data_IF_911379009830
#
_entry.id   IF_911379009830
#
_cell.length_a   1.000
_cell.length_b   1.000
_cell.length_c   1.000
_cell.angle_alpha   90.00
_cell.angle_beta   90.00
_cell.angle_gamma   90.00
#
_symmetry.space_group_name_H-M   'P 1'
#
loop_
_entity.id
_entity.type
_entity.pdbx_description
1 polymer ?
#
# COMPACT_ATOMS: atom_id res chain seq x y z
N UNK A 1 20.91 34.66 57.08
CA UNK A 1 20.04 34.08 57.86
C UNK A 1 19.12 32.97 57.30
N UNK A 2 19.24 32.07 58.34
CA UNK A 2 18.71 30.82 58.49
C UNK A 2 19.00 30.21 57.00
N UNK A 3 19.36 28.84 56.62
CA UNK A 3 19.42 27.84 57.33
C UNK A 3 18.35 26.57 57.19
N UNK A 4 18.73 25.29 57.12
CA UNK A 4 17.84 23.77 56.70
C UNK A 4 18.06 23.37 55.47
N UNK A 5 18.00 22.27 55.05
CA UNK A 5 19.13 20.96 55.33
C UNK A 5 17.76 20.21 56.68
N UNK A 6 17.48 19.03 56.61
CA UNK A 6 18.05 17.53 55.71
C UNK A 6 17.05 16.62 55.66
N UNK A 7 17.03 15.86 54.62
CA UNK A 7 17.07 13.87 54.93
C UNK A 7 17.29 13.11 53.54
N UNK A 8 17.82 12.01 53.83
CA UNK A 8 18.32 10.66 52.44
C UNK A 8 17.14 9.84 53.66
N UNK A 9 16.71 8.97 52.89
CA UNK A 9 16.76 7.52 53.32
C UNK A 9 16.00 6.55 52.19
N UNK A 10 16.49 5.83 51.38
CA UNK A 10 17.07 4.59 51.91
C UNK A 10 15.92 3.25 51.75
N UNK A 11 16.02 2.13 51.10
CA UNK A 11 15.82 0.93 50.63
C UNK A 11 15.19 0.10 49.53
N UNK A 12 15.22 -1.01 49.12
CA UNK A 12 14.93 -1.78 48.61
C UNK A 12 14.12 -2.96 48.71
N UNK A 13 13.51 -3.41 47.71
CA UNK A 13 12.30 -4.58 47.96
C UNK A 13 12.76 -6.00 46.27
N UNK A 14 13.05 -7.48 46.65
CA UNK A 14 13.35 -8.12 46.01
C UNK A 14 12.61 -9.49 45.90
N UNK A 15 12.76 -10.36 44.41
CA UNK A 15 12.63 -11.25 43.88
C UNK A 15 11.21 -12.02 44.44
N UNK A 16 10.91 -12.88 43.49
CA UNK A 16 10.20 -14.15 43.59
C UNK A 16 9.26 -14.13 42.94
N UNK A 17 8.50 -15.46 41.42
CA UNK A 17 8.82 -16.56 41.55
C UNK A 17 9.03 -17.03 40.83
N UNK A 18 9.64 -18.66 40.60
CA UNK A 18 9.48 -19.62 39.57
C UNK A 18 8.49 -20.83 39.54
N UNK A 19 8.03 -21.36 38.37
CA UNK A 19 7.83 -22.76 38.01
C UNK A 19 6.74 -23.26 38.38
N UNK A 20 6.05 -23.85 37.38
CA UNK A 20 5.45 -24.73 37.72
C UNK A 20 4.05 -25.77 37.95
N UNK A 21 3.16 -26.24 37.30
CA UNK A 21 2.11 -27.64 37.52
C UNK A 21 1.07 -27.82 38.34
N UNK A 22 -0.12 -28.11 37.83
CA UNK A 22 -0.84 -29.52 37.93
C UNK A 22 -1.80 -29.72 37.38
N UNK A 23 -2.20 -30.96 36.96
CA UNK A 23 -3.36 -31.27 36.12
C UNK A 23 -4.77 -31.54 36.82
N UNK A 24 -6.01 -31.55 36.49
CA UNK A 24 -7.15 -32.16 36.83
C UNK A 24 -8.39 -30.99 35.83
N UNK A 25 -9.27 -31.87 35.01
CA UNK A 25 -9.91 -33.20 35.17
C UNK A 25 -10.95 -33.49 35.74
N UNK A 26 -12.28 -32.81 34.94
CA UNK A 26 -13.52 -32.77 35.21
C UNK A 26 -14.32 -32.92 34.19
N UNK A 27 -15.12 -34.09 33.35
CA UNK A 27 -15.91 -34.50 32.57
C UNK A 27 -17.47 -33.58 33.34
N UNK A 28 -18.45 -33.77 32.59
CA UNK A 28 -19.83 -33.52 33.04
C UNK A 28 -20.33 -33.98 31.97
N UNK A 29 -21.69 -35.05 31.96
CA UNK A 29 -22.42 -34.94 30.11
C UNK A 29 -23.94 -34.61 30.34
N UNK A 30 -24.51 -34.37 29.89
CA UNK A 30 -26.09 -34.68 29.35
C UNK A 30 -26.65 -35.12 27.83
N UNK A 31 -27.41 -36.38 28.17
CA UNK A 31 -27.97 -36.83 27.37
C UNK A 31 -29.74 -36.50 27.69
N UNK A 32 -30.15 -35.61 26.05
CA UNK A 32 -31.68 -35.48 26.35
C UNK A 32 -32.18 -36.16 24.77
N UNK A 33 -32.78 -37.27 24.92
CA UNK A 33 -33.56 -38.18 23.69
C UNK A 33 -34.59 -37.41 22.80
N UNK A 34 -34.94 -37.92 21.71
CA UNK A 34 -36.09 -37.58 20.80
C UNK A 34 -37.08 -38.17 21.14
N UNK A 35 -38.30 -37.17 20.74
CA UNK A 35 -39.62 -37.32 21.50
C UNK A 35 -40.65 -37.52 19.79
N UNK A 36 -40.53 -38.16 19.14
CA UNK A 36 -41.47 -38.37 18.21
C UNK A 36 -43.13 -38.10 18.78
N UNK A 37 -44.06 -37.05 18.07
CA UNK A 37 -45.30 -36.80 17.61
C UNK A 37 -46.17 -37.97 17.03
N UNK A 38 -46.99 -38.55 16.86
CA UNK A 38 -48.08 -38.88 15.40
C UNK A 38 -49.22 -38.44 15.86
N UNK A 39 -49.76 -37.20 14.62
CA UNK A 39 -51.38 -37.05 14.65
C UNK A 39 -51.63 -37.95 13.28
N UNK A 40 -52.94 -38.92 13.83
CA UNK A 40 -53.93 -39.43 13.02
C UNK A 40 -54.79 -38.53 12.13
N UNK A 41 -54.88 -37.87 10.69
CA UNK A 41 -55.76 -38.46 10.02
C UNK A 41 -56.81 -37.69 9.99
N UNK A 42 -57.55 -37.00 8.79
CA UNK A 42 -59.01 -36.14 8.19
C UNK A 42 -59.15 -36.64 6.84
N UNK A 43 -60.04 -37.33 6.67
CA UNK A 43 -60.58 -37.21 5.17
C UNK A 43 -61.37 -36.29 4.72
N UNK A 44 -61.13 -35.77 3.60
CA UNK A 44 -61.72 -35.09 2.59
C UNK A 44 -61.42 -35.47 1.11
N UNK A 45 -62.67 -35.39 0.12
CA UNK A 45 -62.28 -35.89 -1.45
C UNK A 45 -62.89 -34.44 -1.56
N UNK A 46 -61.56 -34.45 -2.97
CA UNK A 46 -62.55 -34.18 -4.55
C UNK A 46 -61.77 -33.60 -5.19
N UNK A 47 -62.08 -33.31 -6.31
CA UNK A 47 -61.85 -32.85 -7.98
C UNK A 47 -60.09 -33.04 -8.51
N UNK A 48 -60.60 -34.13 -9.42
CA UNK A 48 -59.52 -33.75 -10.30
C UNK A 48 -59.31 -32.33 -11.13
N UNK A 49 -58.55 -31.41 -11.11
CA UNK A 49 -58.10 -30.17 -11.93
C UNK A 49 -57.01 -31.39 -13.01
N UNK A 50 -57.35 -31.36 -14.22
CA UNK A 50 -56.38 -30.75 -15.32
C UNK A 50 -55.67 -29.73 -15.26
N UNK A 51 -54.33 -29.54 -14.72
CA UNK A 51 -53.67 -28.47 -15.19
C UNK A 51 -53.27 -28.92 -16.15
N UNK A 52 -53.53 -27.61 -17.09
CA UNK A 52 -52.64 -27.65 -18.69
C UNK A 52 -51.15 -26.70 -17.83
N UNK A 53 -50.26 -27.83 -18.71
CA UNK A 53 -48.99 -27.09 -18.73
C UNK A 53 -48.46 -25.58 -19.47
N UNK A 54 -48.87 -24.84 -18.51
CA UNK A 54 -48.24 -23.42 -19.46
C UNK A 54 -46.60 -23.90 -19.10
N UNK A 55 -46.04 -23.63 -20.67
CA UNK A 55 -44.50 -23.29 -20.94
C UNK A 55 -43.90 -22.36 -20.40
N UNK A 56 -43.64 -21.87 -18.92
CA UNK A 56 -43.26 -21.05 -18.93
C UNK A 56 -41.63 -20.08 -19.71
N UNK A 57 -42.28 -19.41 -20.46
CA UNK A 57 -41.20 -18.43 -21.06
C UNK A 57 -39.49 -18.43 -19.96
N UNK A 58 -38.59 -18.99 -20.80
CA UNK A 58 -37.24 -18.68 -19.99
C UNK A 58 -37.03 -17.09 -19.49
N UNK A 59 -37.21 -16.64 -18.34
CA UNK A 59 -36.85 -15.02 -18.28
C UNK A 59 -35.29 -14.37 -19.07
N UNK A 60 -35.26 -13.69 -19.12
CA UNK A 60 -34.31 -13.04 -20.06
C UNK A 60 -33.13 -13.15 -18.88
N UNK A 61 -32.31 -13.75 -18.71
CA UNK A 61 -31.10 -14.27 -17.88
C UNK A 61 -30.83 -12.55 -17.53
N UNK A 62 -30.83 -12.27 -16.03
CA UNK A 62 -30.44 -10.88 -15.52
C UNK A 62 -28.59 -11.04 -15.62
N UNK A 63 -28.24 -10.14 -16.33
CA UNK A 63 -26.86 -9.67 -16.61
C UNK A 63 -26.56 -9.42 -14.96
N UNK A 64 -25.50 -10.40 -14.74
CA UNK A 64 -24.97 -10.31 -13.41
C UNK A 64 -24.24 -9.09 -13.16
N UNK A 65 -24.99 -8.60 -12.09
CA UNK A 65 -23.86 -6.93 -11.33
C UNK A 65 -22.84 -7.28 -11.91
N UNK A 66 -22.34 -6.05 -12.68
CA UNK A 66 -20.93 -5.55 -12.92
C UNK A 66 -20.46 -5.68 -11.70
N UNK A 67 -19.02 -6.13 -11.15
CA UNK A 67 -18.48 -6.12 -10.18
C UNK A 67 -17.08 -5.52 -10.32
N UNK A 68 -16.63 -4.81 -9.81
CA UNK A 68 -15.16 -4.12 -10.50
C UNK A 68 -14.44 -4.72 -8.42
N UNK A 69 -12.75 -5.17 -8.97
CA UNK A 69 -11.76 -5.24 -8.24
C UNK A 69 -10.59 -4.54 -8.16
N UNK A 70 -10.32 -4.06 -7.19
CA UNK A 70 -9.10 -3.08 -6.85
C UNK A 70 -7.68 -4.09 -6.75
N UNK A 71 -6.99 -3.85 -7.31
CA UNK A 71 -5.24 -4.48 -7.07
C UNK A 71 -4.83 -2.58 -6.91
N UNK A 72 -4.08 -2.49 -5.99
CA UNK A 72 -2.85 -0.77 -5.33
C UNK A 72 -1.66 -1.52 -5.06
N UNK A 73 -1.20 -0.49 -5.47
CA UNK A 73 0.46 -0.21 -4.75
C UNK A 73 -0.19 0.27 -3.27
N UNK A 74 1.26 0.39 -1.92
CA UNK A 74 1.03 0.30 -0.97
C UNK A 74 1.80 1.63 -0.67
N UNK A 75 3.00 1.76 -1.06
CA UNK A 75 3.47 3.15 -1.26
C UNK A 75 3.28 3.87 -2.82
N UNK A 76 3.01 5.05 -2.58
CA UNK A 76 2.90 6.11 -3.40
C UNK A 76 1.38 6.30 -4.30
N UNK A 77 0.74 5.14 -3.67
CA UNK A 77 -0.79 5.14 -3.99
C UNK A 77 -1.58 5.33 -2.89
N UNK A 78 -1.57 4.16 -1.75
CA UNK A 78 -1.89 4.21 -0.56
C UNK A 78 -1.18 4.77 0.74
N UNK A 79 -0.31 5.53 1.03
CA UNK A 79 0.64 5.93 2.10
C UNK A 79 2.07 6.73 1.26
N UNK A 80 2.04 7.76 1.34
CA UNK A 80 3.42 8.27 1.45
C UNK A 80 4.24 8.11 2.53
N UNK A 81 5.50 7.27 2.32
CA UNK A 81 6.34 6.60 3.16
C UNK A 81 7.96 7.22 2.93
N UNK A 82 7.58 8.40 1.88
CA UNK A 82 9.38 9.55 1.98
C UNK A 82 9.65 9.74 3.27
N UNK A 83 8.65 10.35 3.68
CA UNK A 83 9.67 10.66 4.93
C UNK A 83 9.77 10.07 5.87
N UNK A 84 9.57 8.58 6.02
CA UNK A 84 9.91 7.21 6.76
C UNK A 84 11.35 6.82 5.66
N UNK A 85 11.67 6.57 4.37
CA UNK A 85 12.42 6.40 4.17
C UNK A 85 13.69 6.98 4.16
N UNK A 86 13.70 8.11 3.93
CA UNK A 86 14.77 9.70 4.22
C UNK A 86 14.89 9.73 5.44
N UNK A 87 14.09 9.51 6.30
CA UNK A 87 14.90 10.12 7.66
C UNK A 87 15.17 8.08 8.26
N UNK A 88 15.02 7.31 7.56
CA UNK A 88 15.48 5.62 7.66
C UNK A 88 16.95 5.75 7.09
N UNK A 89 17.22 6.73 6.20
CA UNK A 89 18.67 6.89 5.23
C UNK A 89 19.22 7.80 5.82
N UNK A 90 18.60 8.94 6.50
CA UNK A 90 19.55 9.63 7.77
C UNK A 90 19.92 9.05 9.01
N UNK A 91 19.27 7.92 9.42
CA UNK A 91 19.61 7.36 10.69
C UNK A 91 20.71 6.33 10.34
N UNK A 92 20.64 5.31 8.90
CA UNK A 92 21.34 4.58 8.89
C UNK A 92 22.94 4.86 8.37
N UNK A 93 22.94 6.10 7.72
CA UNK A 93 23.67 6.94 6.87
C UNK A 93 25.04 7.62 8.14
N UNK A 94 24.28 8.04 9.53
CA UNK A 94 25.34 8.33 10.78
C UNK A 94 25.38 7.11 11.27
N UNK A 95 25.11 6.15 11.09
CA UNK A 95 25.76 5.05 11.69
C UNK A 95 27.06 4.64 10.64
N UNK A 96 26.83 4.50 9.10
CA UNK A 96 27.65 3.94 8.49
C UNK A 96 28.89 4.88 8.04
N UNK A 97 28.35 6.38 7.74
CA UNK A 97 29.41 7.64 7.64
C UNK A 97 28.88 8.69 8.27
N UNK A 98 29.59 8.31 9.82
CA UNK A 98 29.15 9.40 11.28
C UNK A 98 30.13 10.79 10.98
N UNK A 99 31.12 10.66 10.32
CA UNK A 99 31.68 12.41 9.35
C UNK A 99 30.79 13.11 8.87
N UNK A 100 30.40 12.48 8.05
CA UNK A 100 28.96 13.22 7.12
C UNK A 100 27.96 13.18 7.54
N UNK A 101 27.05 12.37 7.85
CA UNK A 101 25.65 12.13 8.68
C UNK A 101 25.58 12.34 10.25
N UNK A 102 26.48 12.21 11.00
CA UNK A 102 26.62 12.30 12.51
C UNK A 102 26.33 13.44 13.17
N UNK A 103 25.90 13.37 14.41
CA UNK A 103 25.60 14.08 15.64
C UNK A 103 26.26 16.16 15.22
N UNK A 104 25.82 16.85 14.83
CA UNK A 104 26.89 17.99 14.21
C UNK A 104 27.15 18.29 13.09
N UNK A 105 27.20 17.12 12.15
CA UNK A 105 27.21 17.08 10.59
C UNK A 105 27.07 17.97 9.36
N UNK A 106 25.78 18.02 9.97
CA UNK A 106 24.86 19.01 9.35
C UNK A 106 23.86 19.49 10.00
N UNK A 107 23.58 21.34 9.58
CA UNK A 107 22.67 22.33 10.25
C UNK A 107 21.30 21.55 9.45
N UNK A 108 20.54 22.08 10.31
CA UNK A 108 19.04 21.54 10.07
C UNK A 108 18.17 22.34 8.52
N UNK A 109 18.92 23.25 8.18
CA UNK A 109 18.77 23.62 6.33
C UNK A 109 19.16 22.92 6.10
N UNK A 110 20.30 22.20 5.53
CA UNK A 110 20.97 21.37 4.94
C UNK A 110 20.39 20.00 5.04
N UNK A 111 19.92 19.56 6.40
CA UNK A 111 19.01 18.66 6.28
C UNK A 111 17.88 18.85 5.59
N UNK A 112 17.06 20.17 5.59
CA UNK A 112 15.65 20.07 5.16
C UNK A 112 16.37 19.75 3.46
N UNK A 113 16.85 20.52 3.15
CA UNK A 113 17.38 20.55 1.48
C UNK A 113 17.70 19.27 0.81
N UNK A 114 18.31 18.23 1.82
CA UNK A 114 18.70 16.85 1.35
C UNK A 114 17.05 16.17 1.35
N UNK A 115 16.31 16.17 2.30
CA UNK A 115 14.78 15.85 2.15
C UNK A 115 13.98 16.07 0.81
N UNK A 116 14.34 17.79 0.67
CA UNK A 116 13.01 17.95 -0.78
C UNK A 116 13.88 17.32 -1.52
N UNK A 117 15.53 17.12 -2.24
CA UNK A 117 16.61 16.26 -3.13
C UNK A 117 15.83 14.98 -3.17
N UNK A 118 15.83 14.34 -1.78
CA UNK A 118 15.60 12.97 -1.88
C UNK A 118 14.27 12.58 -2.10
N UNK A 119 13.22 13.20 -2.22
CA UNK A 119 11.74 13.37 -1.98
C UNK A 119 11.74 13.62 -3.97
N UNK A 120 12.72 14.31 -4.33
CA UNK A 120 12.89 14.66 -5.58
C UNK A 120 13.56 13.57 -6.98
N UNK A 121 14.03 12.67 -5.48
CA UNK A 121 14.77 11.36 -6.58
C UNK A 121 14.39 10.06 -6.08
N UNK A 122 12.98 10.12 -5.50
CA UNK A 122 12.09 8.91 -5.15
C UNK A 122 11.85 8.03 -5.82
N UNK A 123 11.44 8.56 -7.30
CA UNK A 123 10.78 7.45 -8.01
C UNK A 123 11.59 6.35 -8.65
N UNK A 124 12.78 6.52 -9.05
CA UNK A 124 13.70 5.31 -9.00
C UNK A 124 14.15 4.25 -8.00
N UNK A 125 13.90 4.95 -6.65
CA UNK A 125 14.06 4.14 -5.54
C UNK A 125 13.50 2.50 -5.48
N UNK A 126 14.01 1.77 -5.66
CA UNK A 126 13.89 0.03 -5.53
C UNK A 126 13.45 -0.20 -4.12
N UNK A 127 14.92 -0.48 -3.99
CA UNK A 127 15.23 -0.89 -2.34
C UNK A 127 15.54 0.08 -1.35
N UNK A 128 15.76 -0.34 0.03
CA UNK A 128 15.33 0.59 1.12
C UNK A 128 17.06 1.31 0.95
N UNK A 129 18.22 0.35 1.02
CA UNK A 129 19.16 0.87 1.41
C UNK A 129 19.86 1.78 0.10
N UNK A 130 19.11 2.00 -1.36
CA UNK A 130 19.61 2.91 -1.87
C UNK A 130 19.03 4.17 -1.83
N UNK A 131 18.03 4.72 -0.61
CA UNK A 131 17.89 5.91 -0.09
C UNK A 131 19.60 6.32 0.72
N UNK A 132 20.29 5.68 1.36
CA UNK A 132 21.44 5.78 1.78
C UNK A 132 22.76 6.28 0.56
N UNK A 133 22.37 5.64 -0.69
CA UNK A 133 23.33 5.92 -2.07
C UNK A 133 22.72 7.18 -2.38
N UNK A 134 21.49 7.10 -2.49
CA UNK A 134 21.14 8.53 -3.07
C UNK A 134 21.33 10.11 -2.32
N UNK A 135 20.83 9.71 -0.93
CA UNK A 135 21.34 10.87 0.13
C UNK A 135 23.19 10.93 0.12
N UNK A 136 23.91 10.34 0.01
CA UNK A 136 25.20 10.62 -0.35
C UNK A 136 25.62 11.28 -1.59
N UNK A 137 25.23 11.05 -2.51
CA UNK A 137 25.07 11.53 -3.57
C UNK A 137 24.91 13.09 -3.68
N UNK A 138 24.05 13.23 -2.95
CA UNK A 138 23.16 14.54 -3.40
C UNK A 138 23.42 15.15 -1.89
N UNK A 139 24.48 14.81 -1.02
CA UNK A 139 25.34 15.54 0.13
C UNK A 139 26.36 16.47 -0.42
N UNK A 140 27.10 16.18 -1.36
CA UNK A 140 27.46 17.57 -2.08
C UNK A 140 27.04 19.11 -2.04
N UNK A 141 26.16 18.74 -3.07
CA UNK A 141 24.82 20.04 -3.41
C UNK A 141 23.62 19.00 -3.61
N UNK A 142 22.92 19.20 -3.38
CA UNK A 142 21.10 18.72 -3.03
C UNK A 142 20.37 19.16 -4.50
N UNK A 143 21.00 20.20 -4.72
CA UNK A 143 20.02 21.24 -6.24
C UNK A 143 20.90 21.04 -6.82
N UNK A 144 21.95 19.85 -7.28
CA UNK A 144 22.64 19.76 -8.85
C UNK A 144 22.15 19.44 -9.42
N UNK A 145 21.73 19.76 -10.83
CA UNK A 145 20.40 19.39 -11.73
C UNK A 145 21.24 17.92 -12.35
N UNK A 146 22.80 18.52 -12.51
CA UNK A 146 23.38 17.48 -12.94
C UNK A 146 23.37 15.75 -12.38
N UNK A 147 23.37 15.84 -10.83
CA UNK A 147 22.89 14.45 -9.71
C UNK A 147 21.64 14.28 -9.84
N UNK A 148 20.61 15.22 -9.93
CA UNK A 148 19.41 15.04 -9.51
C UNK A 148 18.93 14.20 -10.86
N UNK A 149 19.68 14.62 -12.46
CA UNK A 149 19.55 13.84 -13.55
C UNK A 149 20.14 12.45 -13.50
N UNK A 150 21.18 12.52 -13.45
CA UNK A 150 21.76 11.39 -13.39
C UNK A 150 21.39 10.35 -12.62
N UNK A 151 20.83 10.46 -11.29
CA UNK A 151 19.78 9.72 -10.12
C UNK A 151 18.40 9.24 -10.94
N UNK A 152 17.82 10.15 -11.47
CA UNK A 152 16.45 9.99 -12.16
C UNK A 152 16.83 9.24 -13.40
N UNK A 153 17.70 9.85 -14.32
CA UNK A 153 17.66 8.92 -15.73
C UNK A 153 18.65 7.99 -15.81
N UNK A 154 20.17 7.40 -14.61
CA UNK A 154 20.33 6.36 -15.04
C UNK A 154 20.56 5.84 -13.78
N UNK A 155 20.12 5.18 -12.28
CA UNK A 155 20.28 5.11 -11.29
C UNK A 155 20.67 3.67 -11.46
N UNK A 156 20.57 2.54 -12.48
CA UNK A 156 21.07 1.72 -12.64
C UNK A 156 22.45 1.66 -12.91
N UNK A 157 22.78 2.72 -13.18
CA UNK A 157 24.62 2.91 -13.89
C UNK A 157 24.98 3.66 -12.13
N UNK A 158 24.75 4.56 -12.15
CA UNK A 158 25.02 5.76 -10.60
C UNK A 158 24.82 4.80 -9.65
N UNK A 159 24.13 4.13 -9.00
CA UNK A 159 24.25 2.38 -8.03
C UNK A 159 25.59 2.39 -7.90
N UNK A 160 25.66 1.01 -8.64
CA UNK A 160 26.87 0.15 -8.60
C UNK A 160 28.43 0.99 -8.97
N UNK A 161 28.48 2.67 -9.40
CA UNK A 161 29.64 3.39 -9.69
C UNK A 161 29.44 3.93 -8.65
N UNK A 162 28.39 4.73 -7.52
CA UNK A 162 28.73 5.32 -6.37
C UNK A 162 29.30 4.16 -5.39
N UNK A 163 28.66 2.77 -5.41
CA UNK A 163 29.16 1.98 -4.31
C UNK A 163 30.56 1.44 -4.71
N UNK A 164 31.38 1.19 -5.75
CA UNK A 164 32.48 0.74 -6.40
C UNK A 164 33.40 2.09 -6.11
N UNK A 165 33.04 2.68 -6.17
CA UNK A 165 33.89 4.68 -5.76
C UNK A 165 33.92 4.75 -4.19
N UNK A 166 33.27 4.19 -3.26
CA UNK A 166 33.49 4.36 -1.97
C UNK A 166 33.49 2.83 -0.83
N UNK A 167 33.84 1.79 -1.91
CA UNK A 167 34.12 0.45 -1.31
C UNK A 167 32.80 0.13 -0.96
N UNK A 168 31.66 0.41 -0.85
CA UNK A 168 30.69 0.22 -0.25
C UNK A 168 30.03 -1.49 -0.71
N UNK A 169 29.28 -1.97 0.09
CA UNK A 169 28.62 -3.55 -0.28
C UNK A 169 27.43 -3.38 -0.49
N UNK A 170 26.39 -3.55 -1.49
CA UNK A 170 24.65 -3.66 -1.45
C UNK A 170 24.43 -4.28 -0.16
N UNK A 171 25.21 -5.60 0.19
CA UNK A 171 24.72 -6.86 1.27
C UNK A 171 25.22 -5.97 2.78
N UNK A 172 26.25 -5.44 2.64
CA UNK A 172 26.44 -4.32 4.00
C UNK A 172 25.65 -3.59 4.89
N UNK A 173 25.55 -2.57 3.23
CA UNK A 173 24.33 -1.30 3.49
C UNK A 173 22.89 -1.83 3.70
N UNK A 174 22.40 -3.10 2.79
CA UNK A 174 20.55 -3.54 2.92
C UNK A 174 21.03 -3.92 4.70
N UNK A 175 21.61 -4.90 4.63
CA UNK A 175 21.75 -5.13 6.17
C UNK A 175 21.30 -4.26 7.73
N UNK A 176 22.41 -3.35 6.94
CA UNK A 176 22.08 -1.93 8.05
C UNK A 176 21.08 -0.90 7.81
N UNK A 177 20.42 -0.99 6.98
CA UNK A 177 19.04 -0.09 6.48
C UNK A 177 18.50 -0.89 7.10
N UNK A 178 17.73 -2.49 6.67
CA UNK A 178 17.11 -3.14 7.58
C UNK A 178 16.87 -3.03 9.07
N UNK A 179 18.20 -3.17 9.35
CA UNK A 179 17.98 -2.83 10.81
C UNK A 179 18.05 -1.82 11.78
N UNK A 180 18.16 -0.62 11.26
CA UNK A 180 17.32 0.41 11.77
C UNK A 180 16.31 0.25 11.32
N UNK A 181 15.58 -0.08 10.61
CA UNK A 181 14.18 -0.18 10.44
C UNK A 181 13.45 -1.06 10.89
N UNK A 182 13.70 -1.99 11.42
CA UNK A 182 13.04 -2.97 12.25
C UNK A 182 13.47 -2.53 13.65
N UNK A 183 14.54 -2.01 14.17
CA UNK A 183 14.45 -1.39 15.54
C UNK A 183 13.59 -0.14 15.52
N UNK A 184 13.67 0.48 14.35
CA UNK A 184 12.54 2.14 14.87
C UNK A 184 11.01 1.62 14.93
N UNK A 185 10.80 0.13 13.98
CA UNK A 185 9.48 -0.40 13.65
C UNK A 185 8.98 -0.92 15.47
N UNK A 186 9.95 -1.68 15.67
CA UNK A 186 9.37 -2.54 17.53
C UNK A 186 9.82 -1.59 18.40
N UNK A 187 10.96 -0.64 18.69
CA UNK A 187 11.30 -0.19 19.52
C UNK A 187 10.63 1.28 19.66
N UNK A 188 10.53 1.67 18.21
CA UNK A 188 10.01 3.52 18.30
C UNK A 188 8.63 3.90 17.58
N UNK A 189 8.06 2.60 17.82
CA UNK A 189 6.90 2.42 16.90
C UNK A 189 5.97 3.76 16.54
N UNK A 190 5.78 4.67 17.86
CA UNK A 190 4.94 5.65 17.66
C UNK A 190 5.84 7.05 16.25
N UNK A 191 6.90 6.64 16.71
CA UNK A 191 7.49 8.29 15.56
C UNK A 191 7.53 7.31 14.59
N UNK A 192 7.72 6.35 14.11
CA UNK A 192 7.74 5.22 12.86
C UNK A 192 6.36 5.38 12.17
N UNK A 193 5.49 5.00 12.54
CA UNK A 193 4.19 5.46 12.18
C UNK A 193 3.66 6.76 12.03
N UNK A 194 4.14 7.75 12.84
CA UNK A 194 4.01 9.24 12.36
C UNK A 194 4.72 9.43 10.94
N UNK A 195 5.77 8.74 10.36
CA UNK A 195 6.28 8.90 9.09
C UNK A 195 5.61 8.57 7.89
N UNK A 196 4.55 7.99 7.86
CA UNK A 196 3.75 6.94 7.07
C UNK A 196 2.17 8.11 6.62
N UNK A 197 2.20 8.25 6.06
CA UNK A 197 1.37 9.46 5.90
C UNK A 197 0.68 9.07 4.88
N UNK A 198 -1.21 8.70 5.42
CA UNK A 198 -2.11 8.22 4.13
C UNK A 198 -2.24 9.33 3.33
N UNK A 199 -2.56 9.15 2.05
CA UNK A 199 -3.24 10.02 0.97
C UNK A 199 -4.39 10.35 1.07
N UNK A 200 -4.56 12.03 0.99
CA UNK A 200 -6.20 12.35 1.18
C UNK A 200 -6.84 11.82 0.94
N UNK A 201 -8.10 11.42 1.63
CA UNK A 201 -9.43 10.68 1.39
C UNK A 201 -9.32 9.60 1.37
N UNK A 202 -8.18 8.84 1.05
CA UNK A 202 -7.95 7.45 0.68
C UNK A 202 -8.63 6.32 1.48
N UNK A 203 -8.19 6.75 2.77
CA UNK A 203 -8.24 5.49 3.99
C UNK A 203 -10.12 5.44 4.21
N UNK A 204 -10.59 6.97 4.24
CA UNK A 204 -12.05 6.93 4.11
C UNK A 204 -12.51 6.48 2.68
N UNK A 205 -12.31 6.41 1.50
CA UNK A 205 -12.41 5.71 0.18
C UNK A 205 -12.30 3.99 0.42
N UNK A 206 -10.91 3.60 0.88
CA UNK A 206 -11.10 2.58 1.29
C UNK A 206 -12.21 1.72 2.18
N UNK A 207 -11.91 2.57 3.44
CA UNK A 207 -13.22 1.84 4.19
C UNK A 207 -14.52 1.85 3.96
N UNK A 208 -15.15 2.87 2.59
CA UNK A 208 -16.03 2.93 1.97
C UNK A 208 -16.00 2.03 1.42
N UNK A 209 -15.21 1.94 0.11
CA UNK A 209 -15.22 0.49 -0.97
C UNK A 209 -15.85 -0.54 -0.79
N UNK A 210 -17.14 -0.80 -1.52
CA UNK A 210 -18.08 -2.03 -1.37
C UNK A 210 -17.24 -3.20 -2.10
N UNK A 211 -16.28 -2.97 -3.14
CA UNK A 211 -15.34 -3.83 -3.52
C UNK A 211 -14.07 -4.59 -2.89
N UNK A 212 -13.90 -5.51 -3.52
CA UNK A 212 -12.78 -6.72 -3.02
C UNK A 212 -11.48 -5.90 -3.53
N UNK A 213 -10.75 -5.26 -2.29
CA UNK A 213 -9.33 -4.54 -2.70
C UNK A 213 -8.23 -5.52 -2.03
N UNK A 214 -7.10 -5.28 -3.17
CA UNK A 214 -5.74 -5.87 -2.81
C UNK A 214 -4.50 -5.12 -2.89
N UNK A 215 -3.36 -5.53 -2.17
CA UNK A 215 -2.53 -4.54 -2.18
C UNK A 215 -1.02 -5.90 -2.48
N UNK A 216 -0.74 -5.00 -3.71
CA UNK A 216 0.09 -5.50 -4.05
C UNK A 216 1.82 -4.28 -4.77
N UNK A 217 2.86 -4.71 -3.22
CA UNK A 217 3.50 -4.05 -3.00
C UNK A 217 5.10 -4.62 -2.96
N UNK A 218 6.18 -4.14 -3.25
CA UNK A 218 7.19 -4.39 -2.85
C UNK A 218 8.00 -4.05 -1.33
N UNK A 219 7.12 -3.50 -0.90
CA UNK A 219 7.56 -3.15 0.52
C UNK A 219 7.00 -4.26 1.26
N UNK A 220 7.66 -5.27 2.58
CA UNK A 220 8.10 -6.41 3.09
C UNK A 220 6.24 -6.60 4.04
N UNK A 221 5.54 -7.70 3.75
CA UNK A 221 4.60 -7.93 4.43
C UNK A 221 3.86 -7.64 5.90
N UNK A 222 4.77 -7.91 6.60
CA UNK A 222 5.17 -7.30 8.18
C UNK A 222 4.61 -5.78 8.00
N UNK A 223 5.36 -4.99 7.76
CA UNK A 223 5.01 -3.55 7.56
C UNK A 223 4.15 -3.15 7.16
N UNK A 224 3.38 -3.73 6.02
CA UNK A 224 2.30 -3.57 4.98
C UNK A 224 1.32 -3.98 6.09
N UNK A 225 0.76 -5.23 6.74
CA UNK A 225 0.34 -5.65 7.92
C UNK A 225 0.10 -4.28 9.03
N UNK A 226 1.24 -4.66 9.66
CA UNK A 226 1.21 -3.13 10.42
C UNK A 226 0.66 -1.75 10.36
N UNK A 227 1.54 -1.12 9.57
CA UNK A 227 0.61 0.14 8.72
C UNK A 227 -1.15 0.09 8.20
N UNK A 228 -1.67 -0.91 7.42
CA UNK A 228 -2.86 -1.53 7.52
C UNK A 228 -3.42 -1.78 8.32
N UNK A 229 -3.43 -1.33 9.65
CA UNK A 229 -3.88 -1.89 11.01
C UNK A 229 -3.80 -0.59 11.46
N UNK A 230 -2.58 -0.24 11.95
CA UNK A 230 -2.48 1.27 12.45
C UNK A 230 -2.70 2.29 12.29
N UNK A 231 -2.23 2.74 10.90
CA UNK A 231 -2.40 4.19 10.19
C UNK A 231 -3.76 3.97 9.14
N UNK A 232 -4.45 3.09 8.31
CA UNK A 232 -5.65 2.46 7.64
C UNK A 232 -6.83 2.29 8.67
N UNK A 233 -6.42 1.80 9.48
CA UNK A 233 -7.69 0.84 10.36
C UNK A 233 -7.84 -0.31 9.76
N UNK A 234 -7.47 -1.17 8.81
CA UNK A 234 -7.59 -1.97 8.16
C UNK A 234 -7.20 -3.32 8.65
N UNK A 235 -8.12 -4.31 8.63
CA UNK A 235 -7.64 -5.51 8.88
C UNK A 235 -6.75 -5.97 7.94
N UNK A 236 -5.49 -6.61 7.41
CA UNK A 236 -5.23 -7.11 6.25
C UNK A 236 -3.76 -7.82 7.17
N UNK A 237 -3.66 -8.54 7.53
CA UNK A 237 -3.04 -9.58 8.21
C UNK A 237 -1.74 -9.72 7.42
N UNK A 238 -0.50 -10.18 7.93
CA UNK A 238 0.81 -10.51 6.71
C UNK A 238 0.18 -11.79 6.05
N UNK A 239 -0.43 -13.01 6.37
CA UNK A 239 -0.78 -13.90 5.67
C UNK A 239 -2.21 -13.60 4.86
N UNK A 240 -2.70 -12.79 4.95
CA UNK A 240 -4.02 -12.43 4.53
C UNK A 240 -3.98 -12.94 2.84
N UNK A 241 -5.01 -13.32 2.28
CA UNK A 241 -4.88 -13.57 0.76
C UNK A 241 -5.07 -12.73 0.00
N UNK A 242 -5.42 -11.66 0.72
CA UNK A 242 -5.34 -9.80 -0.36
C UNK A 242 -4.33 -9.12 -0.39
N UNK A 243 -2.89 -9.93 0.61
CA UNK A 243 -1.85 -9.16 0.25
C UNK A 243 -0.71 -9.95 -0.41
N UNK A 244 -0.03 -9.14 -1.38
CA UNK A 244 0.99 -9.57 -1.86
C UNK A 244 2.29 -8.75 -2.03
N UNK A 245 2.99 -8.87 -1.47
CA UNK A 245 3.85 -8.39 -0.82
C UNK A 245 5.41 -8.82 -0.95
N UNK A 246 6.33 -7.78 -0.68
CA UNK A 246 7.99 -8.24 -0.75
C UNK A 246 8.09 -8.73 -2.39
N UNK A 247 7.51 -7.94 -3.10
CA UNK A 247 7.44 -8.21 -4.59
C UNK A 247 8.64 -7.28 -5.36
N UNK A 248 9.62 -7.99 -5.64
CA UNK A 248 10.83 -7.44 -5.97
C UNK A 248 11.50 -8.67 -7.17
N UNK A 249 11.92 -8.01 -8.49
CA UNK A 249 11.89 -6.87 -8.70
C UNK A 249 10.08 -6.75 -9.14
N UNK A 250 10.06 -5.12 -8.83
CA UNK A 250 8.67 -4.97 -8.81
C UNK A 250 7.61 -5.30 -10.00
N UNK A 251 8.21 -4.36 -11.37
CA UNK A 251 8.11 -5.06 -12.22
C UNK A 251 7.51 -6.45 -13.27
N UNK A 252 8.11 -7.33 -12.34
CA UNK A 252 8.48 -9.05 -13.07
C UNK A 252 7.00 -9.35 -11.71
N UNK A 253 7.25 -9.24 -10.43
CA UNK A 253 5.95 -9.76 -9.63
C UNK A 253 5.08 -9.18 -9.40
N UNK A 254 4.78 -7.80 -9.52
CA UNK A 254 3.37 -7.50 -9.58
C UNK A 254 3.01 -7.94 -10.91
N UNK A 255 3.48 -8.16 -11.95
CA UNK A 255 2.91 -9.12 -13.26
C UNK A 255 2.63 -10.54 -13.24
N UNK A 256 3.24 -10.96 -12.06
CA UNK A 256 2.95 -12.41 -11.46
C UNK A 256 1.63 -12.48 -10.26
N UNK A 257 1.89 -10.94 -9.64
CA UNK A 257 0.89 -10.92 -8.65
C UNK A 257 -0.71 -10.95 -9.24
N UNK A 258 -0.78 -10.20 -10.14
CA UNK A 258 -2.18 -9.57 -10.92
C UNK A 258 -2.27 -10.63 -11.99
N UNK A 259 -2.06 -12.01 -12.57
CA UNK A 259 -1.99 -13.08 -13.33
C UNK A 259 -2.54 -13.59 -12.20
N UNK A 260 -2.04 -13.78 -11.13
CA UNK A 260 -2.69 -15.17 -10.06
C UNK A 260 -3.80 -14.18 -9.15
N UNK A 261 -4.12 -13.39 -8.89
CA UNK A 261 -5.52 -12.84 -8.80
C UNK A 261 -6.16 -12.27 -9.62
N UNK A 262 -6.18 -12.25 -10.96
CA UNK A 262 -7.05 -12.48 -11.98
C UNK A 262 -7.38 -13.75 -12.74
N UNK A 263 -7.13 -14.93 -12.74
CA UNK A 263 -7.61 -16.22 -12.34
C UNK A 263 -8.46 -16.50 -11.19
N UNK A 264 -8.83 -15.74 -10.35
CA UNK A 264 -9.69 -16.37 -8.88
C UNK A 264 -11.16 -16.09 -9.85
N UNK A 265 -11.79 -16.86 -9.33
CA UNK A 265 -13.32 -17.24 -9.54
C UNK A 265 -14.08 -15.86 -9.98
N UNK A 266 -14.09 -14.76 -8.86
CA UNK A 266 -14.62 -13.84 -8.80
C UNK A 266 -14.01 -12.75 -10.16
N UNK A 267 -12.46 -12.70 -10.05
CA UNK A 267 -11.79 -12.28 -11.08
C UNK A 267 -12.01 -12.16 -12.48
N UNK A 268 -11.92 -13.93 -12.98
CA UNK A 268 -12.34 -14.40 -14.29
C UNK A 268 -13.64 -14.17 -14.43
N UNK A 269 -14.75 -13.96 -13.96
CA UNK A 269 -15.88 -13.23 -14.45
C UNK A 269 -15.62 -12.17 -15.28
N UNK A 270 -16.22 -12.54 -17.19
CA UNK A 270 -16.73 -11.67 -17.48
C UNK A 270 -17.26 -10.23 -17.52
N UNK A 271 -18.13 -10.58 -16.31
CA UNK A 271 -18.89 -8.96 -15.57
C UNK A 271 -18.31 -8.43 -14.61
N UNK A 272 -17.05 -8.80 -14.13
CA UNK A 272 -16.01 -8.00 -13.34
C UNK A 272 -14.80 -7.38 -13.74
N UNK A 273 -14.66 -6.17 -13.75
CA UNK A 273 -13.80 -5.23 -14.26
C UNK A 273 -11.96 -5.44 -13.14
N UNK A 274 -10.99 -5.18 -13.64
CA UNK A 274 -9.96 -5.26 -12.42
C UNK A 274 -9.22 -3.56 -13.10
N UNK A 275 -8.79 -3.64 -11.95
CA UNK A 275 -8.53 -1.95 -12.07
C UNK A 275 -6.97 -2.37 -10.94
N UNK A 276 -5.80 -1.48 -11.78
CA UNK A 276 -4.56 -1.53 -11.00
C UNK A 276 -3.71 -0.37 -10.66
N UNK A 277 -3.41 0.19 -9.72
CA UNK A 277 -2.99 1.45 -9.54
C UNK A 277 -1.84 1.38 -8.70
N UNK A 278 -0.61 2.06 -9.66
CA UNK A 278 0.39 2.12 -9.03
C UNK A 278 1.17 3.68 -9.24
N UNK A 279 1.92 4.04 -8.60
CA UNK A 279 2.52 5.17 -9.15
C UNK A 279 3.80 5.06 -10.07
N UNK A 280 4.42 3.61 -10.23
CA UNK A 280 5.61 3.90 -11.44
C UNK A 280 5.25 2.88 -12.67
N UNK A 281 5.85 4.14 -13.76
CA UNK A 281 5.11 3.82 -14.99
C UNK A 281 5.72 2.71 -15.47
N UNK A 282 7.18 2.25 -15.03
CA UNK A 282 7.79 1.15 -15.36
C UNK A 282 7.04 -0.66 -14.82
N UNK A 283 6.19 -0.59 -13.60
CA UNK A 283 5.57 -1.48 -13.42
C UNK A 283 4.41 -1.32 -14.84
N UNK A 284 3.29 0.04 -14.81
CA UNK A 284 2.32 0.05 -15.65
C UNK A 284 2.48 -0.76 -17.25
N UNK A 285 3.96 -0.94 -17.93
CA UNK A 285 4.32 -0.76 -18.55
C UNK A 285 5.11 -2.12 -19.17
N UNK A 286 5.70 -2.91 -17.60
CA UNK A 286 5.98 -4.56 -17.68
C UNK A 286 4.81 -4.97 -17.69
N UNK A 287 3.20 -4.72 -17.30
CA UNK A 287 2.02 -5.29 -16.98
C UNK A 287 1.40 -4.86 -18.49
N UNK A 288 1.22 -4.14 -19.40
CA UNK A 288 0.83 -3.65 -20.19
C UNK A 288 1.56 -4.75 -21.32
N UNK A 289 2.95 -4.98 -21.31
CA UNK A 289 3.92 -6.09 -21.85
C UNK A 289 3.38 -7.19 -22.08
N UNK A 290 3.00 -8.07 -21.31
CA UNK A 290 1.88 -8.94 -20.84
C UNK A 290 0.49 -8.78 -21.43
N UNK A 291 0.60 -9.58 -22.95
CA UNK A 291 -0.54 -9.78 -23.50
C UNK A 291 -1.97 -9.89 -22.70
N UNK A 292 -2.32 -10.82 -21.87
CA UNK A 292 -3.36 -11.67 -21.26
C UNK A 292 -3.67 -10.52 -20.14
N UNK A 293 -2.56 -9.98 -19.86
CA UNK A 293 -2.73 -8.70 -18.59
C UNK A 293 -3.36 -7.17 -19.10
N UNK A 294 -3.16 -6.94 -20.07
CA UNK A 294 -3.15 -5.71 -20.93
C UNK A 294 -4.90 -5.72 -21.52
N UNK A 295 -5.08 -7.35 -21.96
CA UNK A 295 -6.41 -7.17 -22.34
C UNK A 295 -7.54 -7.08 -21.33
N UNK A 296 -7.04 -7.57 -19.93
CA UNK A 296 -7.87 -7.62 -18.81
C UNK A 296 -7.67 -6.74 -17.56
N UNK A 297 -7.01 -5.95 -17.54
CA UNK A 297 -6.54 -4.90 -16.24
C UNK A 297 -6.74 -3.69 -16.99
N UNK A 298 -7.46 -2.48 -16.24
CA UNK A 298 -7.55 -1.33 -16.50
C UNK A 298 -6.35 -1.22 -15.63
N UNK A 299 -5.01 -0.22 -16.29
CA UNK A 299 -3.83 0.43 -15.64
C UNK A 299 -3.81 1.61 -15.91
N UNK A 300 -3.78 1.98 -14.20
CA UNK A 300 -3.37 3.39 -13.84
C UNK A 300 -2.23 3.81 -13.39
N UNK A 301 -1.75 5.26 -14.11
CA UNK A 301 -0.33 5.74 -12.99
C UNK A 301 -1.67 6.90 -11.95
N UNK A 302 -0.70 6.76 -10.83
CA UNK A 302 -1.17 7.24 -9.45
C UNK A 302 -0.44 8.49 -9.60
N UNK A 303 -1.10 9.97 -9.83
CA UNK A 303 -0.14 11.55 -10.31
C UNK A 303 0.08 11.79 -9.01
N UNK A 304 -0.75 11.26 -8.02
CA UNK A 304 0.42 12.30 -6.46
C UNK A 304 1.48 11.41 -5.81
N UNK A 305 1.54 10.08 -6.78
CA UNK A 305 2.48 9.33 -6.10
C UNK A 305 4.32 9.60 -6.33
N UNK A 306 5.25 8.75 -6.58
CA UNK A 306 6.55 9.43 -6.45
C UNK A 306 7.47 9.71 -8.48
N UNK A 307 6.05 9.59 -8.89
CA UNK A 307 6.32 10.00 -10.43
C UNK A 307 7.05 11.31 -10.47
N UNK A 308 7.21 11.07 -11.70
CA UNK A 308 8.31 12.69 -12.31
C UNK A 308 6.95 13.33 -13.58
N UNK A 309 7.47 14.74 -13.71
CA UNK A 309 5.97 15.19 -14.82
C UNK A 309 6.36 14.37 -16.10
N UNK A 310 7.74 13.96 -16.37
CA UNK A 310 8.21 13.64 -17.57
C UNK A 310 7.53 12.03 -18.12
N UNK A 311 7.12 11.80 -16.47
CA UNK A 311 6.87 10.32 -16.54
C UNK A 311 5.54 10.30 -16.63
N UNK A 312 4.96 10.72 -15.98
CA UNK A 312 3.12 11.53 -16.53
C UNK A 312 2.94 11.97 -17.85
N UNK A 313 3.48 12.78 -18.41
CA UNK A 313 3.75 13.01 -19.81
C UNK A 313 3.65 11.88 -20.84
N UNK A 314 4.48 10.95 -20.54
CA UNK A 314 4.82 9.66 -20.85
C UNK A 314 3.74 9.03 -21.17
N UNK A 315 3.06 8.67 -19.84
CA UNK A 315 1.74 7.73 -19.18
C UNK A 315 0.60 7.93 -19.83
N UNK A 316 0.34 9.38 -19.88
CA UNK A 316 -1.02 10.29 -20.92
C UNK A 316 -0.56 9.91 -22.15
N UNK A 317 0.57 9.48 -22.88
CA UNK A 317 0.91 8.69 -24.07
C UNK A 317 0.61 7.54 -24.39
N UNK A 318 0.59 6.38 -23.47
CA UNK A 318 1.06 5.21 -23.30
C UNK A 318 -0.38 4.43 -23.57
N UNK A 319 -0.64 3.53 -24.85
CA UNK A 319 -1.89 2.64 -25.10
C UNK A 319 -2.45 2.21 -23.31
N UNK A 320 -3.86 2.43 -23.68
CA UNK A 320 -4.01 1.52 -21.86
C UNK A 320 -3.61 1.84 -20.26
N UNK A 321 -2.66 2.76 -20.39
CA UNK A 321 -2.82 3.31 -19.07
C UNK A 321 -3.18 4.52 -19.13
N UNK A 322 -3.94 4.78 -18.15
CA UNK A 322 -4.72 5.77 -17.64
C UNK A 322 -4.13 6.82 -16.54
N UNK A 323 -3.69 8.03 -16.65
CA UNK A 323 -3.02 9.02 -15.72
C UNK A 323 -4.52 9.53 -15.06
N UNK A 324 -4.16 8.88 -13.69
CA UNK A 324 -5.44 9.49 -12.54
C UNK A 324 -5.06 9.76 -11.05
N UNK A 325 -5.69 10.96 -11.17
CA UNK A 325 -5.59 12.32 -9.90
C UNK A 325 -6.39 11.42 -8.32
N UNK A 326 -5.58 12.62 -7.88
CA UNK A 326 -6.21 11.58 -6.47
C UNK A 326 -7.58 11.62 -6.06
N UNK A 327 -8.10 12.53 -6.76
CA UNK A 327 -9.61 12.88 -6.80
C UNK A 327 -10.25 11.71 -7.02
N UNK A 328 -9.89 11.36 -8.39
CA UNK A 328 -10.35 10.61 -9.24
C UNK A 328 -10.53 9.08 -8.98
N UNK A 329 -9.27 8.58 -8.13
CA UNK A 329 -8.99 7.98 -7.44
C UNK A 329 -10.07 7.12 -6.37
N UNK A 330 -10.28 8.13 -5.60
CA UNK A 330 -11.02 8.57 -4.18
C UNK A 330 -12.82 8.42 -4.62
N UNK A 331 -12.61 8.74 -5.37
CA UNK A 331 -14.09 8.57 -6.56
C UNK A 331 -14.16 6.63 -6.99
N UNK A 332 -13.59 6.60 -7.92
CA UNK A 332 -13.15 5.00 -8.53
C UNK A 332 -13.37 4.31 -7.03
N UNK A 333 -12.76 4.28 -6.13
CA UNK A 333 -12.81 2.91 -5.26
C UNK A 333 -14.27 3.27 -4.63
N UNK A 334 -15.07 4.39 -4.44
CA UNK A 334 -16.25 4.64 -3.80
C UNK A 334 -17.67 4.12 -4.86
N UNK A 335 -17.36 4.47 -6.26
CA UNK A 335 -18.36 3.96 -7.11
C UNK A 335 -18.13 2.81 -8.15
N UNK A 336 -17.01 2.21 -7.96
CA UNK A 336 -16.16 1.75 -9.19
C UNK A 336 -16.11 2.13 -10.74
N UNK A 337 -16.38 3.64 -11.02
CA UNK A 337 -15.80 4.69 -12.05
C UNK A 337 -15.44 5.67 -11.11
N UNK A 338 -15.06 6.70 -12.41
CA UNK A 338 -14.68 7.72 -12.01
C UNK A 338 -15.76 8.42 -12.98
N UNK A 339 -16.65 9.35 -11.67
CA UNK A 339 -17.23 10.27 -12.52
C UNK A 339 -17.01 11.37 -13.80
N UNK A 340 -16.50 11.18 -14.79
CA UNK A 340 -16.42 12.28 -15.59
C UNK A 340 -17.52 13.37 -15.57
N UNK A 341 -16.74 14.43 -14.60
CA UNK A 341 -17.85 16.14 -14.98
C UNK A 341 -16.99 16.41 -15.83
N UNK A 342 -17.25 15.79 -17.16
CA UNK A 342 -17.09 16.67 -18.85
C UNK A 342 -18.61 17.19 -18.37
N UNK A 343 -18.41 18.27 -17.71
CA UNK A 343 -20.23 19.32 -18.02
C UNK A 343 -19.89 19.79 -19.02
N UNK A 344 -18.88 19.75 -19.68
CA UNK A 344 -18.95 21.14 -21.00
C UNK A 344 -19.10 22.56 -20.24
N UNK A 345 -19.14 22.38 -19.53
CA UNK A 345 -19.75 23.98 -18.86
C UNK A 345 -18.13 24.62 -18.28
N UNK A 346 -17.06 24.65 -18.88
CA UNK A 346 -16.03 26.09 -18.80
C UNK A 346 -16.72 26.69 -19.22
N UNK A 347 -17.43 28.18 -19.16
CA UNK A 347 -17.93 29.11 -19.37
C UNK A 347 -17.14 29.31 -20.76
N UNK A 348 -17.64 29.62 -21.85
CA UNK A 348 -16.90 30.06 -22.95
C UNK A 348 -16.91 31.24 -22.26
N UNK A 349 -15.75 32.16 -23.47
CA UNK A 349 -15.33 33.21 -23.19
C UNK A 349 -15.82 34.38 -23.36
N UNK A 350 -16.94 34.06 -24.20
CA UNK A 350 -18.87 34.73 -24.44
C UNK A 350 -19.26 34.72 -23.38
N UNK A 351 -19.61 33.62 -22.71
CA UNK A 351 -20.62 33.61 -21.68
C UNK A 351 -19.65 34.23 -20.47
N UNK A 352 -18.51 34.51 -19.97
CA UNK A 352 -17.53 35.33 -19.22
C UNK A 352 -17.91 36.01 -19.21
N UNK A 353 -17.91 36.62 -20.31
CA UNK A 353 -17.84 38.31 -20.83
C UNK A 353 -19.54 39.06 -21.00
N UNK A 354 -20.51 37.80 -21.03
CA UNK A 354 -21.66 38.26 -21.26
C UNK A 354 -22.35 38.05 -19.32
N UNK A 355 -21.63 37.31 -18.85
CA UNK A 355 -22.12 37.19 -16.93
C UNK A 355 -23.11 36.45 -16.51
N UNK A 356 -22.89 35.26 -17.47
CA UNK A 356 -24.14 33.90 -16.99
C UNK A 356 -23.37 33.32 -16.14
#
# INVERSE_FOLDING_TARGET
MQTLKILQRSGPWRHGQRCNALQSGVQVPFHVAVARNAIRGCKQRTARWRTSQAKAGAAPASLAPVSDVFVLDFDGVVVDSEPEITASAFEAAAIRWPGLFGPGALSDERRAALREAMRTVRPVLVKGYESMVMLRLLLRDPNCVVTLRAILGRWGEELPRALAEWGESEAELSKLFESVRNEWMTGRTESWMALQVPYEGVTEALRGCPFPTYIASSKAAHRVAALSRAVLGLDLPADSPRLFASLLPPEEKKAEALSTIGSRPLCAAASTRLHFVDDRLDTLRAVAAVPELAARWKLYLADWGYNTAEEREAAAREPGVRVLSLPEFNELLRFGLVMGVDDGCEPTQEEVEAGV
#
